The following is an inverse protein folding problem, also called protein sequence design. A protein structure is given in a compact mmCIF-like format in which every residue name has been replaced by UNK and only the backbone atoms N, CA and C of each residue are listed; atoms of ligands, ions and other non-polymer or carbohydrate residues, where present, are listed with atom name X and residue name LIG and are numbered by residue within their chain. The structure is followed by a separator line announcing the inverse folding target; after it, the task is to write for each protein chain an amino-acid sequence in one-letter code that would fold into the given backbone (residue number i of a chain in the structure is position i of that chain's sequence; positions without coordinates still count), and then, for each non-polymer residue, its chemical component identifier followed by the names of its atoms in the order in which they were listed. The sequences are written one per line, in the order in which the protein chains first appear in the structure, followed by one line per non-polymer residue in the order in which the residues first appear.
data_IF_154993047745
#
_entry.id   IF_154993047745
#
_cell.length_a   1.000
_cell.length_b   1.000
_cell.length_c   1.000
_cell.angle_alpha   90.00
_cell.angle_beta   90.00
_cell.angle_gamma   90.00
#
_symmetry.space_group_name_H-M   'P 1'
#
loop_
_entity.id
_entity.type
_entity.pdbx_description
1 polymer ?
#
# COMPACT_ATOMS: atom_id res chain seq x y z
N UNK A 1 13.23 -11.67 -5.26
CA UNK A 1 12.71 -10.42 -4.86
C UNK A 1 12.88 -10.51 -3.55
N UNK A 2 13.64 -9.50 -2.81
CA UNK A 2 14.33 -9.21 -1.28
C UNK A 2 12.86 -8.80 -0.65
N UNK A 3 12.04 -8.78 0.29
CA UNK A 3 10.85 -8.58 1.13
C UNK A 3 12.06 -7.21 2.30
N UNK A 4 11.63 -5.94 1.63
CA UNK A 4 12.05 -5.03 2.60
C UNK A 4 11.22 -4.31 3.93
N UNK A 5 10.60 -5.78 4.00
CA UNK A 5 9.52 -5.14 5.39
C UNK A 5 9.76 -5.31 6.48
N UNK A 6 10.32 -4.45 6.87
CA UNK A 6 10.70 -4.91 9.00
C UNK A 6 9.47 -4.43 9.98
N UNK A 7 9.66 -4.96 11.01
CA UNK A 7 8.76 -4.61 11.70
C UNK A 7 8.44 -3.19 12.47
N UNK A 8 7.33 -2.73 12.85
CA UNK A 8 7.22 -1.47 13.32
C UNK A 8 6.75 -0.96 11.95
N UNK A 9 7.15 -1.08 10.74
CA UNK A 9 6.46 -0.73 8.83
C UNK A 9 5.04 -0.93 8.94
N UNK A 10 4.41 -0.22 8.11
CA UNK A 10 3.06 -0.30 7.79
C UNK A 10 3.57 -0.41 5.85
N UNK A 11 2.80 -0.90 4.95
CA UNK A 11 2.67 -1.27 3.57
C UNK A 11 1.34 -0.80 3.54
N UNK A 12 1.62 0.07 2.02
CA UNK A 12 0.76 0.29 0.73
C UNK A 12 1.22 -0.45 -0.58
N UNK A 13 -0.06 -0.56 -0.84
CA UNK A 13 -0.06 -1.14 -2.48
C UNK A 13 -0.80 -0.16 -3.48
N UNK A 14 -0.45 0.30 -4.21
CA UNK A 14 -1.11 0.86 -5.60
C UNK A 14 -1.55 0.29 -6.89
N UNK A 15 -2.19 -0.10 -7.40
CA UNK A 15 -2.56 -1.07 -8.72
C UNK A 15 -2.69 0.16 -9.54
N UNK A 16 -1.94 -0.05 -10.19
CA UNK A 16 -2.19 1.16 -11.76
C UNK A 16 -2.88 0.55 -13.01
N UNK A 17 -3.47 1.35 -13.96
CA UNK A 17 -4.31 0.39 -15.18
C UNK A 17 -5.45 -0.68 -14.46
N UNK A 18 -5.46 -1.44 -15.28
CA UNK A 18 -6.89 -2.61 -15.39
C UNK A 18 -6.37 -3.92 -15.97
N UNK A 19 -6.84 -4.85 -15.59
CA UNK A 19 -6.61 -6.12 -16.75
C UNK A 19 -4.91 -6.62 -16.09
N UNK A 20 -4.98 -7.21 -17.39
CA UNK A 20 -3.24 -8.28 -17.52
C UNK A 20 -2.40 -7.50 -17.43
N UNK A 21 -2.45 -6.25 -17.72
CA UNK A 21 -1.50 -4.77 -18.04
C UNK A 21 -1.46 -4.31 -16.76
N UNK A 22 -2.03 -4.48 -15.52
CA UNK A 22 -1.96 -3.89 -14.66
C UNK A 22 -0.37 -3.54 -13.53
N UNK A 23 0.04 -2.88 -13.01
CA UNK A 23 1.30 -2.54 -12.81
C UNK A 23 1.06 -2.61 -11.19
N UNK A 24 1.57 -2.92 -10.08
CA UNK A 24 1.23 -2.89 -8.55
C UNK A 24 2.97 -2.14 -8.19
N UNK A 25 2.26 -0.91 -7.67
CA UNK A 25 3.54 -0.49 -6.94
C UNK A 25 3.12 -0.28 -5.44
N UNK A 26 4.12 -0.63 -4.82
CA UNK A 26 5.12 -0.79 -3.16
C UNK A 26 5.61 -0.03 -2.58
N UNK A 27 4.88 0.08 -1.30
CA UNK A 27 5.86 1.45 -0.45
C UNK A 27 5.57 0.74 0.95
N UNK A 28 6.89 0.83 1.81
CA UNK A 28 7.14 0.58 3.37
C UNK A 28 7.12 2.10 3.40
N UNK A 29 6.31 2.44 5.18
CA UNK A 29 6.81 3.73 5.34
C UNK A 29 8.06 3.98 6.21
N UNK A 30 8.28 4.98 5.81
CA UNK A 30 9.29 5.35 6.62
C UNK A 30 9.69 5.47 8.35
N UNK A 31 10.30 4.94 9.05
CA UNK A 31 9.80 5.09 10.66
C UNK A 31 10.14 6.47 11.27
N UNK A 32 9.39 7.17 11.70
CA UNK A 32 9.47 8.46 12.18
C UNK A 32 9.34 9.59 10.62
N UNK A 33 9.36 9.26 9.52
CA UNK A 33 8.92 9.89 8.11
C UNK A 33 7.81 9.49 7.50
N UNK A 34 7.97 10.07 6.34
CA UNK A 34 7.03 9.72 5.40
C UNK A 34 6.24 8.13 5.57
N UNK A 35 4.61 8.15 5.69
CA UNK A 35 3.83 6.89 5.79
C UNK A 35 3.82 6.53 4.19
N UNK A 36 3.62 4.97 3.94
CA UNK A 36 3.69 4.04 2.82
C UNK A 36 2.97 4.76 1.63
N UNK A 37 1.36 5.43 1.74
CA UNK A 37 0.65 6.23 1.41
C UNK A 37 1.70 7.40 0.44
N UNK A 38 2.57 8.04 1.25
CA UNK A 38 2.54 9.59 0.82
C UNK A 38 3.90 9.08 0.29
N UNK A 39 5.06 8.22 0.24
CA UNK A 39 5.58 7.64 -0.16
C UNK A 39 5.16 7.27 -1.94
N UNK A 40 4.04 6.55 -2.01
CA UNK A 40 3.89 6.31 -3.41
C UNK A 40 3.24 7.29 -4.06
N UNK A 41 2.46 8.23 -3.63
CA UNK A 41 1.78 9.45 -4.15
C UNK A 41 3.01 10.61 -4.46
N UNK A 42 3.84 10.23 -3.56
CA UNK A 42 5.60 11.41 -4.10
C UNK A 42 5.66 10.70 -5.30
N UNK A 43 5.75 9.41 -5.40
CA UNK A 43 6.39 8.80 -6.33
C UNK A 43 5.57 8.79 -7.73
N UNK A 44 3.98 8.43 -7.53
CA UNK A 44 2.92 8.98 -8.84
C UNK A 44 3.19 10.36 -9.79
N UNK A 45 3.50 11.48 -8.42
CA UNK A 45 3.56 12.85 -9.28
C UNK A 45 5.24 12.78 -9.43
N UNK A 46 6.26 12.21 -9.33
CA UNK A 46 7.56 12.70 -9.76
C UNK A 46 7.79 11.95 -11.18
N UNK A 47 6.66 10.59 -11.53
CA UNK A 47 6.32 9.95 -12.26
C UNK A 47 5.48 10.40 -13.61
N UNK A 48 4.39 11.42 -12.87
CA UNK A 48 3.75 12.00 -13.97
C UNK A 48 2.70 10.77 -14.58
N UNK A 49 2.37 9.84 -13.13
CA UNK A 49 1.15 8.85 -13.48
C UNK A 49 0.29 10.11 -13.13
N UNK A 50 -1.06 9.30 -13.60
CA UNK A 50 -2.19 9.86 -13.42
C UNK A 50 -2.67 9.36 -12.30
N UNK A 51 -3.54 10.54 -11.09
CA UNK A 51 -4.61 9.67 -10.33
C UNK A 51 -5.51 8.63 -10.78
N UNK A 52 -6.21 8.85 -11.96
CA UNK A 52 -7.18 8.27 -12.68
C UNK A 52 -6.43 6.96 -13.28
N UNK A 53 -5.70 6.86 -13.35
CA UNK A 53 -4.66 5.44 -14.10
C UNK A 53 -4.79 4.36 -12.38
N UNK A 54 -4.44 5.38 -11.46
CA UNK A 54 -4.71 4.10 -10.12
C UNK A 54 -6.49 3.83 -9.95
N UNK A 55 -6.27 1.92 -9.87
CA UNK A 55 -7.74 1.63 -10.21
C UNK A 55 -7.54 1.07 -8.57
N UNK A 56 -7.04 0.46 -8.27
CA UNK A 56 -7.23 -0.10 -6.49
C UNK A 56 -5.95 0.39 -5.52
N UNK A 57 -6.31 0.92 -4.50
CA UNK A 57 -5.76 1.12 -3.07
C UNK A 57 -5.82 0.48 -1.82
N UNK A 58 -4.53 -0.62 -2.09
CA UNK A 58 -4.33 -1.62 -0.29
C UNK A 58 -3.73 -0.35 0.57
N UNK A 59 -3.89 -0.87 1.81
CA UNK A 59 -3.14 -0.24 2.71
C UNK A 59 -3.35 -1.30 4.19
N UNK A 60 -2.33 -1.72 4.33
CA UNK A 60 -2.38 -2.28 6.06
C UNK A 60 -3.27 -1.72 7.03
N UNK A 61 -3.10 0.09 7.62
CA UNK A 61 -3.86 0.46 8.00
C UNK A 61 -4.35 1.68 7.11
N UNK A 62 -5.69 1.84 8.36
CA UNK A 62 -6.53 2.87 8.02
C UNK A 62 -5.25 3.80 8.03
N UNK A 63 -6.21 5.02 6.60
CA UNK A 63 -5.67 6.33 6.28
C UNK A 63 -5.34 6.85 7.47
N UNK A 64 -4.63 7.51 8.05
CA UNK A 64 -4.32 8.21 9.08
C UNK A 64 -5.82 9.92 8.42
N UNK A 65 -6.60 10.68 9.33
CA UNK A 65 -6.63 11.87 9.41
C UNK A 65 -6.82 12.99 9.72
N UNK A 66 -5.15 12.40 10.68
CA UNK A 66 -4.34 13.49 11.20
C UNK A 66 -3.16 14.49 10.65
N UNK A 67 -2.85 15.53 10.58
CA UNK A 67 -1.77 16.09 10.36
C UNK A 67 -0.62 15.91 11.16
N UNK A 68 0.81 15.65 10.18
CA UNK A 68 1.13 16.37 8.99
C UNK A 68 0.52 15.29 7.83
N UNK A 69 0.18 13.86 8.04
CA UNK A 69 -0.13 13.19 6.90
C UNK A 69 -0.79 13.14 6.14
N UNK A 70 -2.29 13.38 7.09
CA UNK A 70 -3.87 13.38 6.86
C UNK A 70 -3.30 12.24 5.56
N UNK A 71 -3.26 11.37 5.40
CA UNK A 71 -3.08 10.06 4.25
C UNK A 71 -4.65 10.01 3.88
N UNK A 72 -5.82 10.24 4.58
CA UNK A 72 -7.63 10.08 4.47
C UNK A 72 -8.18 11.00 2.71
N UNK A 73 -7.51 12.37 3.58
CA UNK A 73 -7.50 13.47 2.36
C UNK A 73 -6.68 12.74 0.89
N UNK A 74 -5.54 13.00 1.14
CA UNK A 74 -5.02 12.01 -0.23
C UNK A 74 -4.85 11.28 -1.11
N UNK A 75 -6.08 9.70 -0.11
CA UNK A 75 -7.05 8.66 -1.03
C UNK A 75 -7.79 9.35 -1.37
N UNK A 76 -8.64 10.61 -1.40
CA UNK A 76 -9.62 11.62 -1.90
C UNK A 76 -9.47 11.69 -3.12
N UNK A 77 -7.66 11.73 -3.40
CA UNK A 77 -7.89 12.67 -5.00
C UNK A 77 -7.61 11.23 -6.03
N UNK A 78 -8.05 10.09 -5.47
CA UNK A 78 -7.94 8.73 -6.02
C UNK A 78 -9.22 8.60 -6.08
N UNK A 79 -10.19 9.27 -7.36
CA UNK A 79 -11.54 9.12 -7.26
C UNK A 79 -12.35 7.65 -7.62
N UNK A 80 -11.34 7.14 -8.88
CA UNK A 80 -12.34 5.97 -9.09
C UNK A 80 -11.54 5.00 -8.77
N UNK A 81 -10.46 5.00 -7.69
CA UNK A 81 -9.85 3.68 -7.07
C UNK A 81 -10.58 2.96 -5.88
N UNK A 82 -10.63 1.74 -5.86
CA UNK A 82 -10.94 1.03 -4.59
C UNK A 82 -9.96 0.88 -3.40
N UNK A 83 -10.04 2.26 -2.38
CA UNK A 83 -9.94 1.95 -1.67
C UNK A 83 -9.86 0.72 -0.06
N UNK A 84 -9.09 0.35 0.01
CA UNK A 84 -9.26 -0.90 1.41
C UNK A 84 -8.21 -0.61 2.57
N UNK A 85 -8.45 -1.81 3.27
CA UNK A 85 -7.20 -1.04 4.51
C UNK A 85 -7.66 -2.34 5.44
N UNK A 86 -6.69 -3.46 5.61
CA UNK A 86 -6.41 -4.38 6.61
C UNK A 86 -6.95 -4.19 8.23
N UNK A 87 -6.08 -3.13 8.77
CA UNK A 87 -6.42 -2.42 10.17
C UNK A 87 -6.87 -1.11 10.83
N UNK A 88 -8.23 -1.28 11.09
CA UNK A 88 -9.08 0.20 11.71
C UNK A 88 -8.76 0.39 13.05
N UNK A 89 -9.03 1.59 13.38
CA UNK A 89 -8.38 2.76 14.37
C UNK A 89 -8.16 2.56 15.58
N UNK A 90 -8.09 0.95 16.31
CA UNK A 90 -8.34 0.93 17.52
C UNK A 90 -6.98 -0.56 17.44
N UNK A 91 -6.33 0.10 17.91
CA UNK A 91 -4.98 -0.73 18.80
C UNK A 91 -3.64 -1.25 18.26
N UNK A 92 -2.60 -0.03 18.91
CA UNK A 92 -1.45 -0.43 19.20
C UNK A 92 -0.86 -1.98 19.19
N UNK A 93 -1.69 -2.81 19.33
CA UNK A 93 -1.60 -3.95 19.95
C UNK A 93 -1.46 -5.69 19.17
N UNK A 94 -1.56 -5.12 18.39
CA UNK A 94 -2.10 -6.30 17.00
C UNK A 94 -0.77 -6.86 15.95
N UNK A 95 0.38 -6.75 16.87
CA UNK A 95 1.94 -7.18 15.55
C UNK A 95 1.14 -9.03 15.20
N UNK A 96 0.72 -9.33 16.01
CA UNK A 96 0.46 -11.03 15.70
C UNK A 96 -0.24 -11.12 14.57
N UNK A 97 -2.00 -10.37 14.75
CA UNK A 97 -2.50 -10.57 13.69
C UNK A 97 -2.33 -9.65 12.46
N UNK A 98 -2.01 -8.71 12.73
CA UNK A 98 -1.09 -7.90 11.54
C UNK A 98 0.28 -9.33 10.44
N UNK A 99 0.74 -9.65 11.41
CA UNK A 99 1.66 -10.52 10.69
C UNK A 99 1.05 -11.42 9.46
N UNK A 100 -0.14 -11.78 9.79
CA UNK A 100 -1.26 -13.32 9.79
C UNK A 100 -1.93 -12.41 8.86
N UNK A 101 -2.43 -11.29 8.51
CA UNK A 101 -2.99 -10.40 7.56
C UNK A 101 -2.23 -10.27 6.81
N UNK A 102 -1.14 -9.63 7.27
CA UNK A 102 -0.12 -9.62 5.58
C UNK A 102 0.23 -10.80 5.23
N UNK A 103 0.52 -12.01 6.22
CA UNK A 103 0.51 -13.35 5.67
C UNK A 103 -0.55 -14.08 5.07
N UNK A 104 -1.94 -13.75 5.13
CA UNK A 104 -2.97 -13.82 4.67
C UNK A 104 -3.28 -13.26 3.05
N UNK A 105 -2.65 -12.07 2.94
CA UNK A 105 -2.83 -11.19 1.81
C UNK A 105 -1.60 -11.60 0.76
N UNK A 106 -0.07 -11.90 1.58
CA UNK A 106 1.17 -12.70 1.33
C UNK A 106 1.18 -14.40 1.55
N UNK A 107 0.33 -14.56 1.73
CA UNK A 107 0.37 -16.25 2.29
C UNK A 107 -1.12 -17.06 1.33
N UNK A 108 -2.12 -15.84 1.00
CA UNK A 108 -2.44 -16.57 -0.43
C UNK A 108 -1.59 -16.60 -1.11
N UNK A 109 -0.59 -15.97 -0.95
CA UNK A 109 0.96 -15.99 -1.99
C UNK A 109 1.77 -17.04 -1.36
N UNK A 110 1.73 -17.93 -0.63
CA UNK A 110 2.62 -19.19 -0.28
C UNK A 110 2.19 -20.45 -1.68
N UNK A 111 2.88 -20.00 -2.88
CA UNK A 111 2.84 -20.91 -3.13
C UNK A 111 1.97 -20.46 -4.80
N UNK A 112 2.28 -18.96 -4.79
CA UNK A 112 2.06 -17.56 -6.00
C UNK A 112 2.28 -18.92 -7.24
N UNK A 113 1.23 -19.01 -8.19
CA UNK A 113 1.18 -19.49 -9.37
C UNK A 113 2.42 -19.09 -10.49
N UNK A 114 3.18 -19.35 -10.85
CA UNK A 114 3.73 -18.84 -12.18
C UNK A 114 2.76 -17.84 -12.97
N UNK A 115 3.35 -16.48 -12.86
CA UNK A 115 2.76 -15.34 -13.88
C UNK A 115 2.22 -14.20 -12.72
N UNK A 116 2.17 -14.29 -11.43
CA UNK A 116 2.27 -13.23 -10.72
C UNK A 116 2.31 -11.94 -11.16
N UNK A 117 1.90 -10.74 -10.91
CA UNK A 117 2.45 -9.32 -11.51
C UNK A 117 3.75 -9.09 -10.64
N UNK A 118 4.88 -8.42 -11.42
CA UNK A 118 6.05 -7.69 -10.53
C UNK A 118 5.35 -6.43 -9.69
N UNK A 119 5.81 -7.16 -8.60
CA UNK A 119 5.75 -5.51 -7.46
C UNK A 119 7.18 -4.35 -7.84
N UNK A 120 6.59 -3.40 -8.01
CA UNK A 120 7.67 -2.26 -8.04
C UNK A 120 8.03 -1.62 -6.54
N UNK A 121 8.68 -1.94 -6.17
CA UNK A 121 8.84 -1.95 -4.27
C UNK A 121 9.96 -0.26 -4.39
N UNK A 122 8.75 0.79 -4.09
CA UNK A 122 9.26 2.13 -4.14
C UNK A 122 9.66 2.25 -2.57
N UNK A 123 10.89 3.52 -2.56
CA UNK A 123 11.66 3.64 -1.11
C UNK A 123 12.87 4.06 -1.64
#
# INVERSE_FOLDING_TARGET
MVNRVKPGRNVAVYRIGSGEDSRFLVAANDPGGLHSKEILDNYLDASGISPDDVTEIYSERVPCSTDPHNCSARMGRYGNADVSWTLNPDGINNGAKNAGAIARGMGSYRGAPPGLPEFEWIG
#
